data_IF_549916190922
#
_entry.id   IF_549916190922
#
_cell.length_a   1.000
_cell.length_b   1.000
_cell.length_c   1.000
_cell.angle_alpha   90.00
_cell.angle_beta   90.00
_cell.angle_gamma   90.00
#
_symmetry.space_group_name_H-M   'P 1'
#
loop_
_entity.id
_entity.type
_entity.pdbx_description
1 polymer ?
#
# COMPACT_ATOMS: atom_id res chain seq x y z
N UNK A 1 27.27 -15.43 14.96
CA UNK A 1 27.30 -13.92 14.67
C UNK A 1 25.69 -13.10 13.97
N UNK A 2 25.58 -14.45 13.60
CA UNK A 2 23.92 -14.20 12.61
C UNK A 2 23.01 -14.11 13.84
N UNK A 3 22.95 -14.63 14.72
CA UNK A 3 21.96 -13.98 15.90
C UNK A 3 21.88 -12.92 16.67
N UNK A 4 23.17 -12.27 16.83
CA UNK A 4 23.59 -11.43 17.54
C UNK A 4 23.80 -10.10 17.06
N UNK A 5 24.56 -10.42 15.71
CA UNK A 5 24.89 -9.22 14.75
C UNK A 5 24.08 -8.91 13.84
N UNK A 6 23.46 -10.03 13.02
CA UNK A 6 22.95 -10.30 11.77
C UNK A 6 24.25 -10.21 10.70
N UNK A 7 25.77 -10.41 11.05
CA UNK A 7 26.06 -10.93 9.80
C UNK A 7 26.89 -12.19 9.72
N UNK A 8 26.81 -12.52 8.37
CA UNK A 8 26.75 -14.05 7.76
C UNK A 8 28.45 -13.93 7.24
N UNK A 9 29.39 -14.54 7.83
CA UNK A 9 30.57 -14.28 7.53
C UNK A 9 30.91 -16.37 7.09
N UNK A 10 30.48 -16.69 5.85
CA UNK A 10 30.56 -17.95 5.53
C UNK A 10 31.47 -18.32 4.25
N UNK A 11 33.07 -18.23 4.56
CA UNK A 11 33.92 -18.02 3.29
C UNK A 11 33.53 -19.69 2.20
N UNK A 12 33.07 -20.56 2.95
CA UNK A 12 32.91 -21.89 2.34
C UNK A 12 31.25 -22.63 1.96
N UNK A 13 30.14 -21.79 2.65
CA UNK A 13 28.74 -22.21 2.18
C UNK A 13 28.48 -23.24 2.81
N UNK A 14 29.26 -23.53 4.13
CA UNK A 14 28.99 -24.14 5.26
C UNK A 14 27.13 -24.05 5.88
N UNK A 15 27.59 -22.71 6.52
CA UNK A 15 26.07 -22.37 6.76
C UNK A 15 24.70 -22.50 6.21
N UNK A 16 23.97 -22.69 6.97
CA UNK A 16 22.74 -23.47 6.67
C UNK A 16 21.36 -22.41 6.12
N UNK A 17 22.13 -21.24 6.70
CA UNK A 17 21.14 -19.76 5.62
C UNK A 17 22.34 -19.57 4.37
N UNK A 18 21.81 -19.10 3.55
CA UNK A 18 22.30 -18.94 2.12
C UNK A 18 21.69 -17.16 1.97
N UNK A 19 23.09 -16.31 1.74
CA UNK A 19 22.76 -15.04 1.03
C UNK A 19 22.56 -15.20 -0.18
N UNK A 20 21.57 -14.26 -1.03
CA UNK A 20 21.69 -13.80 -2.10
C UNK A 20 22.40 -12.71 -2.56
N UNK A 21 23.17 -12.51 -2.75
CA UNK A 21 23.81 -10.63 -3.12
C UNK A 21 23.17 -10.13 -4.13
N UNK A 22 22.35 -10.96 -5.16
CA UNK A 22 21.92 -10.30 -6.19
C UNK A 22 20.42 -9.30 -5.63
N UNK A 23 19.93 -9.42 -4.39
CA UNK A 23 18.50 -9.24 -3.91
C UNK A 23 18.91 -7.76 -3.65
N UNK A 24 19.39 -6.58 -4.00
CA UNK A 24 19.32 -5.34 -3.62
C UNK A 24 18.59 -4.84 -2.71
N UNK A 25 18.60 -3.47 -1.64
CA UNK A 25 17.03 -2.65 -1.32
C UNK A 25 16.39 -2.04 -1.97
N UNK A 26 17.09 -1.74 -3.67
CA UNK A 26 16.58 -0.78 -4.22
C UNK A 26 15.66 -1.83 -5.41
N UNK A 27 15.86 -3.03 -5.32
CA UNK A 27 14.60 -3.99 -5.72
C UNK A 27 12.91 -4.06 -5.19
N UNK A 28 13.20 -3.47 -3.72
CA UNK A 28 12.19 -3.58 -3.07
C UNK A 28 10.77 -2.44 -3.43
N UNK A 29 11.62 -1.33 -4.50
CA UNK A 29 10.20 -0.21 -4.72
C UNK A 29 10.10 -0.96 -6.11
N UNK A 30 10.30 -1.99 -6.69
CA UNK A 30 9.96 -2.59 -8.00
C UNK A 30 9.25 -3.68 -7.73
N UNK A 31 9.63 -4.56 -6.33
CA UNK A 31 9.03 -6.38 -6.53
C UNK A 31 7.84 -6.14 -6.16
N UNK A 32 6.95 -6.93 -6.68
CA UNK A 32 5.46 -7.01 -6.84
C UNK A 32 4.96 -8.14 -5.39
N UNK A 33 5.87 -9.38 -5.26
CA UNK A 33 6.12 -10.75 -4.12
C UNK A 33 6.79 -10.25 -3.23
N UNK A 34 7.51 -9.12 -3.09
CA UNK A 34 8.52 -8.99 -1.76
C UNK A 34 9.45 -10.12 -1.69
N UNK A 35 10.08 -10.49 -2.98
CA UNK A 35 11.17 -11.27 -2.77
C UNK A 35 12.23 -11.16 -2.65
N UNK A 36 12.99 -9.74 -2.21
CA UNK A 36 14.05 -9.46 -0.91
C UNK A 36 13.33 -9.87 0.02
N UNK A 37 12.41 -9.94 0.68
CA UNK A 37 12.24 -10.23 1.90
C UNK A 37 12.34 -11.94 2.49
N UNK A 38 11.83 -12.26 1.20
CA UNK A 38 11.44 -14.14 0.72
C UNK A 38 13.01 -14.74 0.60
N UNK A 39 13.68 -14.17 -0.20
CA UNK A 39 14.61 -14.69 -0.88
C UNK A 39 15.57 -14.16 -1.07
N UNK A 40 16.74 -13.18 -0.20
CA UNK A 40 17.29 -12.58 0.07
C UNK A 40 18.25 -13.89 1.34
N UNK A 41 17.26 -14.30 2.25
CA UNK A 41 17.99 -15.44 3.33
C UNK A 41 16.82 -16.22 2.86
N UNK A 42 17.79 -17.26 2.79
CA UNK A 42 16.69 -18.55 2.41
C UNK A 42 17.56 -20.14 3.59
N UNK A 43 16.76 -21.10 3.69
CA UNK A 43 17.66 -21.95 4.81
C UNK A 43 18.08 -23.00 3.34
N UNK A 44 19.36 -23.85 3.28
CA UNK A 44 19.82 -25.13 2.60
C UNK A 44 18.91 -26.14 3.41
N UNK A 45 19.10 -27.42 2.11
CA UNK A 45 19.31 -28.95 2.90
C UNK A 45 19.90 -29.26 4.01
N UNK A 46 20.87 -28.50 4.34
CA UNK A 46 21.94 -29.01 5.38
C UNK A 46 21.70 -28.37 7.10
N UNK A 47 20.35 -27.93 7.81
CA UNK A 47 20.22 -27.83 8.62
C UNK A 47 20.56 -29.07 10.01
N UNK A 48 21.45 -28.65 10.73
CA UNK A 48 21.48 -30.03 11.99
C UNK A 48 20.02 -30.30 12.42
N UNK A 49 19.57 -31.38 12.62
CA UNK A 49 18.66 -32.03 13.40
C UNK A 49 17.86 -31.03 14.38
N UNK A 50 18.42 -31.36 15.38
CA UNK A 50 18.61 -30.43 16.58
C UNK A 50 17.97 -28.88 16.85
N UNK A 51 18.55 -28.29 15.42
CA UNK A 51 17.63 -26.77 15.11
C UNK A 51 16.83 -26.74 14.26
N UNK A 52 16.40 -28.06 13.88
CA UNK A 52 15.49 -27.72 12.84
C UNK A 52 14.27 -26.71 12.57
N UNK A 53 13.55 -27.84 14.58
CA UNK A 53 12.58 -26.60 15.38
C UNK A 53 12.80 -25.09 15.65
N UNK A 54 13.88 -24.69 14.97
CA UNK A 54 14.15 -23.34 15.81
C UNK A 54 14.67 -22.77 14.07
N UNK A 55 15.58 -23.36 13.18
CA UNK A 55 16.25 -23.22 12.05
C UNK A 55 15.52 -21.59 11.34
N UNK A 56 13.95 -21.49 11.41
CA UNK A 56 13.20 -20.58 10.92
C UNK A 56 13.10 -19.15 11.90
N UNK A 57 13.20 -19.38 13.67
CA UNK A 57 13.85 -18.05 14.34
C UNK A 57 14.81 -17.70 14.13
N UNK A 58 15.83 -18.75 14.01
CA UNK A 58 17.20 -17.90 13.98
C UNK A 58 17.09 -17.15 12.22
N UNK A 59 16.53 -17.57 11.23
CA UNK A 59 16.84 -16.70 10.31
C UNK A 59 15.80 -15.83 10.53
N UNK A 60 14.79 -15.49 11.05
CA UNK A 60 14.20 -14.07 11.04
C UNK A 60 14.89 -13.27 11.92
N UNK A 61 15.30 -14.03 13.41
CA UNK A 61 16.35 -12.79 13.96
C UNK A 61 17.12 -12.20 13.61
N UNK A 62 18.23 -13.03 12.55
CA UNK A 62 18.71 -12.23 11.70
C UNK A 62 18.37 -10.93 10.74
N UNK A 63 17.35 -11.64 10.16
CA UNK A 63 16.50 -10.65 9.17
C UNK A 63 16.02 -9.71 9.97
N UNK A 64 15.73 -9.48 10.96
CA UNK A 64 15.53 -7.94 11.67
C UNK A 64 16.58 -7.72 11.78
N UNK A 65 17.77 -8.30 12.15
CA UNK A 65 19.01 -7.56 12.94
C UNK A 65 19.48 -7.09 11.77
N UNK A 66 19.86 -7.78 10.67
CA UNK A 66 20.43 -7.08 9.11
C UNK A 66 19.79 -6.00 8.76
N UNK A 67 18.25 -5.57 9.00
CA UNK A 67 17.14 -4.47 8.22
C UNK A 67 17.61 -3.33 9.66
N UNK A 68 17.95 -3.99 10.62
CA UNK A 68 18.87 -2.21 11.63
C UNK A 68 19.96 -1.95 11.22
N UNK A 69 20.58 -2.92 11.09
CA UNK A 69 22.34 -2.46 10.47
C UNK A 69 22.40 -1.76 9.09
N UNK A 70 21.21 -1.99 8.30
CA UNK A 70 21.27 -1.08 6.97
C UNK A 70 20.54 -0.05 7.11
N UNK A 71 19.81 0.32 8.27
CA UNK A 71 19.42 1.52 8.73
C UNK A 71 20.68 2.40 9.48
N UNK A 72 22.02 1.85 9.95
CA UNK A 72 22.76 2.52 10.46
C UNK A 72 22.59 2.44 12.11
N UNK A 73 22.00 1.51 12.21
CA UNK A 73 21.54 1.71 14.15
C UNK A 73 22.22 -0.27 14.15
N UNK A 74 23.18 0.07 14.63
CA UNK A 74 23.97 -0.86 14.81
C UNK A 74 23.68 -1.78 16.62
N UNK A 75 22.42 -2.64 17.14
CA UNK A 75 22.59 -2.97 17.86
C UNK A 75 22.76 -3.98 18.31
N UNK A 76 23.92 -4.28 18.97
CA UNK A 76 24.16 -5.82 19.65
C UNK A 76 23.46 -6.26 20.65
N UNK A 77 22.67 -7.55 20.29
CA UNK A 77 21.92 -8.29 21.46
C UNK A 77 22.89 -7.93 22.97
N UNK A 78 22.77 -7.45 23.90
CA UNK A 78 23.40 -7.13 24.94
C UNK A 78 23.77 -8.93 25.39
N UNK A 79 25.62 -9.19 25.57
CA UNK A 79 25.91 -10.49 25.71
C UNK A 79 25.66 -10.33 27.32
N UNK A 80 25.30 -10.77 28.33
CA UNK A 80 25.31 -11.25 29.69
C UNK A 80 26.98 -12.09 29.36
N UNK A 81 28.24 -12.08 29.81
CA UNK A 81 29.29 -12.74 29.44
C UNK A 81 29.51 -14.02 29.60
N UNK A 82 28.44 -14.40 29.98
CA UNK A 82 28.55 -16.31 30.44
C UNK A 82 27.94 -16.88 29.70
N UNK A 83 27.25 -16.66 28.67
CA UNK A 83 26.35 -17.17 27.77
C UNK A 83 27.25 -17.46 26.17
N UNK A 84 28.52 -17.33 25.64
CA UNK A 84 28.70 -17.49 24.66
C UNK A 84 27.86 -19.34 24.09
N UNK A 85 28.19 -19.37 23.23
CA UNK A 85 26.90 -21.10 22.70
C UNK A 85 27.90 -22.12 22.84
N UNK A 86 29.06 -21.89 23.30
CA UNK A 86 30.35 -22.69 23.07
C UNK A 86 29.86 -24.02 24.37
N UNK A 87 28.82 -23.81 25.33
CA UNK A 87 29.03 -25.12 25.84
C UNK A 87 27.99 -25.48 25.80
N UNK A 88 28.12 -27.06 25.17
CA UNK A 88 27.17 -28.50 24.66
C UNK A 88 26.16 -28.58 25.93
N UNK A 89 26.81 -28.25 26.72
CA UNK A 89 26.08 -28.94 28.21
C UNK A 89 24.82 -29.34 28.53
N UNK A 90 23.90 -28.39 28.32
CA UNK A 90 22.70 -28.40 28.46
C UNK A 90 21.72 -28.09 27.65
N UNK A 91 21.01 -29.93 27.31
CA UNK A 91 20.07 -29.52 25.84
C UNK A 91 19.31 -28.72 25.69
N UNK A 92 19.13 -27.35 26.82
CA UNK A 92 18.07 -26.44 26.46
C UNK A 92 18.32 -24.90 26.58
N UNK A 93 19.90 -24.64 26.90
CA UNK A 93 20.00 -23.12 27.57
C UNK A 93 20.42 -22.48 26.23
N UNK A 94 20.57 -23.12 24.77
CA UNK A 94 20.78 -22.51 23.54
C UNK A 94 19.57 -22.36 23.09
N UNK A 95 18.27 -23.04 23.20
CA UNK A 95 17.25 -22.53 23.20
C UNK A 95 16.21 -21.02 23.72
N UNK A 96 16.71 -21.30 25.03
CA UNK A 96 16.31 -19.84 25.62
C UNK A 96 17.10 -18.67 24.94
N UNK A 97 18.52 -18.57 25.03
CA UNK A 97 19.39 -17.99 24.23
C UNK A 97 18.68 -17.35 22.82
N UNK A 98 18.43 -18.38 22.06
CA UNK A 98 17.88 -17.80 21.16
C UNK A 98 16.47 -17.31 21.32
N UNK A 99 15.38 -17.75 21.95
CA UNK A 99 14.18 -17.51 22.10
C UNK A 99 14.54 -15.58 22.32
N UNK A 100 14.97 -15.50 23.99
CA UNK A 100 15.67 -14.05 24.12
C UNK A 100 16.34 -12.85 22.90
N UNK A 101 17.21 -13.78 22.08
CA UNK A 101 17.64 -12.90 20.63
C UNK A 101 16.78 -12.46 19.71
N UNK A 102 15.60 -13.47 19.92
CA UNK A 102 14.11 -13.39 18.71
C UNK A 102 13.35 -12.22 19.76
N UNK A 103 13.18 -12.10 21.04
CA UNK A 103 12.63 -11.10 21.34
C UNK A 103 13.26 -9.69 21.42
N UNK A 104 14.55 -9.80 22.09
CA UNK A 104 15.12 -8.59 21.42
C UNK A 104 15.34 -7.99 20.63
N UNK A 105 15.76 -8.85 19.49
CA UNK A 105 15.78 -8.42 17.87
C UNK A 105 14.22 -7.92 18.01
N UNK A 106 13.04 -8.40 17.70
CA UNK A 106 12.15 -8.18 17.26
C UNK A 106 11.41 -6.72 17.67
N UNK A 107 11.58 -6.89 19.18
CA UNK A 107 11.22 -5.79 20.25
C UNK A 107 11.78 -4.53 19.45
N UNK A 108 13.09 -4.38 19.46
CA UNK A 108 14.00 -3.32 19.18
C UNK A 108 13.95 -3.20 17.61
N UNK A 109 13.24 -3.66 16.97
CA UNK A 109 13.06 -3.65 15.46
C UNK A 109 12.10 -2.58 15.57
N UNK A 110 10.79 -3.25 16.17
CA UNK A 110 9.31 -2.56 16.19
C UNK A 110 9.74 -1.12 16.67
N UNK A 111 10.28 -1.15 17.87
CA UNK A 111 10.60 0.41 18.75
C UNK A 111 11.22 1.27 17.27
N UNK A 112 12.07 0.57 16.67
CA UNK A 112 12.58 2.04 15.64
C UNK A 112 11.67 2.02 14.94
N UNK A 113 11.11 1.14 13.86
CA UNK A 113 10.07 1.19 13.29
C UNK A 113 9.10 2.39 13.26
N UNK A 114 8.47 2.09 14.64
CA UNK A 114 7.01 3.03 15.44
C UNK A 114 7.71 4.27 15.24
N UNK A 115 8.74 4.65 16.29
CA UNK A 115 9.18 5.50 17.10
C UNK A 115 10.23 6.62 16.15
N UNK A 116 10.96 5.79 15.36
CA UNK A 116 12.43 6.88 14.49
C UNK A 116 11.31 7.04 13.11
N UNK A 117 10.58 5.82 12.36
CA UNK A 117 9.85 5.96 11.30
C UNK A 117 8.71 6.40 11.02
N UNK A 118 8.07 6.50 12.53
CA UNK A 118 6.60 6.97 12.08
C UNK A 118 5.59 6.12 11.27
N UNK A 119 5.72 4.96 11.64
CA UNK A 119 4.69 3.59 10.58
C UNK A 119 3.22 4.22 11.21
N UNK A 120 3.04 4.48 12.44
CA UNK A 120 1.56 4.45 12.62
C UNK A 120 1.23 6.09 11.96
N UNK A 121 1.90 7.05 11.86
CA UNK A 121 1.46 8.25 10.75
C UNK A 121 1.43 8.19 9.79
N UNK A 122 2.60 7.66 9.09
CA UNK A 122 2.47 7.33 7.51
C UNK A 122 0.81 6.11 7.05
N UNK A 123 0.84 4.98 8.63
CA UNK A 123 -0.65 4.50 8.10
C UNK A 123 -1.61 5.26 8.17
N UNK A 124 -1.57 6.39 9.36
CA UNK A 124 -3.04 7.36 9.10
C UNK A 124 -2.75 7.82 7.88
N UNK A 125 -1.77 8.23 7.18
CA UNK A 125 -1.59 9.19 6.21
C UNK A 125 -2.30 8.28 5.11
N UNK A 126 -1.34 7.20 4.96
CA UNK A 126 -2.68 6.55 3.72
C UNK A 126 -3.60 6.39 4.10
N UNK A 127 -4.28 6.00 4.35
CA UNK A 127 -5.64 6.41 5.27
C UNK A 127 -6.71 7.81 4.67
N UNK A 128 -6.01 8.53 5.43
CA UNK A 128 -6.60 10.45 5.23
C UNK A 128 -6.21 10.22 3.33
N UNK A 129 -5.25 9.95 2.47
CA UNK A 129 -5.43 10.36 1.36
C UNK A 129 -5.98 9.02 0.87
N UNK A 130 -5.79 7.85 0.76
CA UNK A 130 -6.05 6.64 -0.41
C UNK A 130 -7.34 6.36 -0.18
N UNK A 131 -8.00 6.22 1.14
CA UNK A 131 -9.46 5.94 1.90
C UNK A 131 -9.93 7.05 1.43
N UNK A 132 -9.58 8.57 1.25
CA UNK A 132 -10.50 9.78 1.73
C UNK A 132 -10.86 10.21 2.63
N UNK A 133 -10.37 9.70 3.65
CA UNK A 133 -10.77 10.23 5.29
C UNK A 133 -11.15 12.08 5.22
N UNK A 134 -9.51 12.55 4.78
CA UNK A 134 -9.80 14.30 4.22
C UNK A 134 -10.02 14.11 3.50
N UNK A 135 -11.21 13.88 2.29
CA UNK A 135 -11.69 14.05 1.10
C UNK A 135 -11.29 15.52 0.37
N UNK A 136 -11.16 16.82 1.60
CA UNK A 136 -11.26 18.23 1.32
C UNK A 136 -10.20 18.36 -0.01
N UNK A 137 -8.62 18.32 0.10
CA UNK A 137 -8.16 18.51 -0.69
C UNK A 137 -8.54 17.91 -2.25
N UNK A 138 -9.03 16.71 -2.15
CA UNK A 138 -9.41 15.79 -3.82
C UNK A 138 -10.59 16.49 -4.24
N UNK A 139 -11.67 17.27 -3.33
CA UNK A 139 -12.17 18.27 -4.02
C UNK A 139 -11.66 19.56 -4.98
N UNK A 140 -10.69 20.00 -4.51
CA UNK A 140 -9.85 21.32 -4.72
C UNK A 140 -9.40 20.88 -6.11
N UNK A 141 -8.37 19.80 -5.93
CA UNK A 141 -7.68 19.06 -6.90
C UNK A 141 -8.43 19.07 -8.30
N UNK A 142 -9.53 18.03 -8.04
CA UNK A 142 -10.80 18.21 -9.07
C UNK A 142 -11.03 19.54 -9.78
N UNK A 143 -11.24 20.38 -8.91
CA UNK A 143 -11.28 22.14 -9.80
C UNK A 143 -10.00 21.93 -10.94
N UNK A 144 -8.98 22.08 -9.96
CA UNK A 144 -7.71 22.91 -10.39
C UNK A 144 -7.54 22.09 -11.78
N UNK A 145 -7.42 20.99 -11.44
CA UNK A 145 -7.05 19.35 -12.96
C UNK A 145 -8.09 19.37 -13.79
N UNK A 146 -9.61 20.24 -14.17
CA UNK A 146 -10.53 19.57 -15.04
C UNK A 146 -10.13 19.52 -16.31
N UNK A 147 -9.07 20.48 -16.80
CA UNK A 147 -8.69 20.66 -18.03
C UNK A 147 -7.63 19.65 -18.42
N UNK A 148 -6.75 19.31 -17.51
CA UNK A 148 -5.99 17.90 -17.83
C UNK A 148 -6.51 16.51 -17.54
N UNK A 149 -7.42 16.82 -16.85
CA UNK A 149 -7.85 15.47 -16.50
C UNK A 149 -8.94 14.91 -17.55
N UNK A 150 -9.56 15.81 -18.29
CA UNK A 150 -10.38 15.77 -19.55
C UNK A 150 -9.80 15.27 -20.76
N UNK A 151 -8.37 15.46 -20.86
CA UNK A 151 -7.28 15.29 -21.88
C UNK A 151 -7.32 13.75 -21.80
N UNK A 152 -6.79 12.90 -22.83
CA UNK A 152 -6.37 11.42 -23.20
C UNK A 152 -4.92 11.17 -22.73
N UNK A 153 -5.08 10.20 -22.07
CA UNK A 153 -4.13 9.84 -21.39
C UNK A 153 -2.70 10.09 -22.11
N UNK A 154 -2.50 10.01 -22.73
CA UNK A 154 -1.10 10.13 -23.76
C UNK A 154 -0.69 11.88 -23.77
N UNK A 155 -2.06 12.91 -23.68
CA UNK A 155 -1.62 14.07 -23.54
C UNK A 155 -1.16 14.98 -22.52
N UNK A 156 -1.57 14.01 -21.36
CA UNK A 156 -1.49 14.25 -20.07
C UNK A 156 0.05 13.98 -19.59
N UNK A 157 0.09 15.35 -19.28
CA UNK A 157 1.73 15.40 -18.21
C UNK A 157 1.68 15.12 -16.29
N UNK A 158 2.48 14.13 -16.56
CA UNK A 158 1.99 13.81 -15.06
C UNK A 158 3.03 14.45 -14.12
N UNK A 159 4.09 15.90 -14.30
CA UNK A 159 4.29 16.46 -14.01
C UNK A 159 3.16 17.71 -13.66
N UNK A 160 2.68 18.37 -14.58
CA UNK A 160 1.46 19.14 -14.53
C UNK A 160 0.89 18.68 -13.05
N UNK A 161 0.14 17.72 -13.11
CA UNK A 161 -0.81 16.67 -12.65
C UNK A 161 -0.43 16.45 -10.92
N UNK A 162 0.96 16.20 -10.76
CA UNK A 162 2.04 16.36 -9.41
C UNK A 162 1.58 17.46 -8.91
N UNK A 163 2.06 18.99 -9.60
CA UNK A 163 2.40 20.35 -9.20
C UNK A 163 0.77 20.95 -8.74
N UNK A 164 -0.46 20.03 -9.66
CA UNK A 164 -1.81 20.68 -9.25
C UNK A 164 -2.08 19.51 -7.79
N UNK A 165 -1.69 18.83 -7.76
CA UNK A 165 -2.07 17.72 -6.04
C UNK A 165 -1.14 18.25 -5.54
N UNK A 166 0.04 19.04 -5.48
CA UNK A 166 0.94 19.53 -4.60
C UNK A 166 0.18 20.91 -4.00
N UNK A 167 -0.19 21.92 -5.13
CA UNK A 167 -1.10 23.06 -4.80
C UNK A 167 -2.47 22.72 -4.28
N UNK A 168 -2.92 21.63 -4.05
CA UNK A 168 -4.37 21.52 -3.22
C UNK A 168 -3.83 20.76 -2.40
N UNK A 169 -3.33 20.05 -2.03
CA UNK A 169 -2.17 19.51 -0.52
C UNK A 169 -2.28 20.91 0.22
N UNK A 170 -1.27 21.77 0.18
CA UNK A 170 -1.12 23.12 0.42
C UNK A 170 -2.04 23.56 1.08
N UNK A 171 -3.21 23.95 -0.07
CA UNK A 171 -4.16 24.82 0.33
C UNK A 171 -4.83 24.34 0.93
N UNK A 172 -5.42 23.11 1.81
CA UNK A 172 -6.20 22.33 2.44
C UNK A 172 -5.89 22.26 3.80
N UNK A 173 -6.30 21.53 4.64
CA UNK A 173 -6.06 20.88 6.25
C UNK A 173 -4.88 19.82 6.12
N UNK A 174 -4.98 19.37 4.57
CA UNK A 174 -3.44 18.44 4.81
C UNK A 174 -2.50 18.96 4.56
N UNK A 175 -2.42 20.36 4.50
CA UNK A 175 -0.97 20.82 4.63
C UNK A 175 0.09 21.02 6.57
N UNK A 176 -0.89 19.91 7.12
CA UNK A 176 -0.81 20.02 8.48
C UNK A 176 0.15 18.75 8.80
N UNK A 177 -0.16 17.54 7.63
CA UNK A 177 0.59 16.44 8.01
C UNK A 177 1.88 16.43 7.36
N UNK A 178 2.66 16.40 8.08
CA UNK A 178 3.80 16.03 7.92
C UNK A 178 4.19 15.51 6.64
N UNK A 179 3.83 14.17 6.48
CA UNK A 179 3.96 13.16 5.32
C UNK A 179 3.25 13.83 4.25
N UNK A 180 2.40 14.51 3.86
CA UNK A 180 2.09 15.12 2.81
C UNK A 180 2.68 15.18 1.75
N UNK A 181 3.84 15.47 1.33
CA UNK A 181 5.07 15.38 0.56
C UNK A 181 5.08 14.24 0.17
N UNK A 182 5.17 13.21 0.27
CA UNK A 182 5.17 11.70 -0.12
C UNK A 182 4.46 11.24 -0.90
N UNK A 183 3.19 11.37 -1.32
CA UNK A 183 1.94 11.38 -2.43
C UNK A 183 2.82 11.74 -3.67
N UNK A 184 2.66 10.84 -4.19
CA UNK A 184 2.64 10.98 -5.95
C UNK A 184 1.77 10.73 -6.72
N UNK A 185 1.85 11.71 -7.70
CA UNK A 185 0.90 11.28 -8.90
C UNK A 185 1.33 10.11 -9.95
N UNK A 186 0.52 9.38 -10.48
CA UNK A 186 0.70 7.98 -11.00
C UNK A 186 -0.86 8.61 -12.21
N UNK A 187 -0.39 8.36 -13.37
CA UNK A 187 -1.06 7.77 -14.76
C UNK A 187 -1.04 6.59 -14.95
N UNK A 188 -2.09 5.95 -15.07
CA UNK A 188 -1.67 4.52 -15.57
C UNK A 188 -2.56 4.18 -16.84
N UNK A 189 -2.25 3.66 -17.09
CA UNK A 189 -2.47 3.29 -18.99
C UNK A 189 -3.85 2.35 -19.10
N UNK A 190 -3.99 1.51 -17.96
CA UNK A 190 -4.65 0.84 -18.07
C UNK A 190 -5.92 0.83 -17.36
N UNK A 191 -7.32 0.88 -17.29
CA UNK A 191 -8.86 1.16 -17.09
C UNK A 191 -8.78 0.08 -15.65
N UNK A 192 -9.59 0.15 -14.40
CA UNK A 192 -9.43 -0.26 -13.13
C UNK A 192 -10.05 -1.86 -13.54
N UNK A 193 -10.98 -2.08 -14.58
CA UNK A 193 -11.16 -3.13 -14.79
C UNK A 193 -10.13 -4.03 -15.22
N UNK A 194 -9.62 -3.79 -16.14
CA UNK A 194 -8.00 -4.56 -16.86
C UNK A 194 -7.18 -4.88 -15.81
N UNK A 195 -7.19 -3.91 -14.93
CA UNK A 195 -6.26 -4.28 -13.40
C UNK A 195 -6.46 -5.59 -12.85
N UNK A 196 -7.74 -4.96 -12.76
CA UNK A 196 -8.11 -6.29 -11.58
C UNK A 196 -8.50 -7.72 -12.16
N UNK A 197 -8.91 -7.62 -13.33
CA UNK A 197 -8.85 -8.89 -14.34
C UNK A 197 -7.03 -9.64 -14.58
N UNK A 198 -6.52 -8.94 -14.67
CA UNK A 198 -4.74 -8.85 -14.78
C UNK A 198 -4.31 -9.51 -13.25
N UNK A 199 -4.70 -8.76 -12.24
CA UNK A 199 -4.28 -8.94 -10.95
C UNK A 199 -5.27 -10.43 -10.01
N UNK A 200 -6.43 -10.52 -10.85
CA UNK A 200 -7.22 -11.69 -10.46
C UNK A 200 -6.51 -13.10 -11.19
N UNK A 201 -5.97 -13.07 -12.19
CA UNK A 201 -5.01 -13.85 -13.24
C UNK A 201 -3.89 -14.23 -12.10
N UNK A 202 -3.01 -13.55 -11.88
CA UNK A 202 -1.86 -13.20 -11.23
C UNK A 202 -1.88 -14.13 -9.68
N UNK A 203 -3.18 -13.71 -9.67
CA UNK A 203 -3.38 -14.41 -7.51
C UNK A 203 -3.86 -16.01 -8.15
N UNK A 204 -4.37 -16.35 -9.20
CA UNK A 204 -4.91 -17.70 -9.79
C UNK A 204 -3.66 -18.88 -10.45
N UNK A 205 -2.74 -18.29 -10.50
CA UNK A 205 -1.92 -19.24 -11.24
C UNK A 205 -0.99 -20.11 -9.99
N UNK A 206 -1.56 -20.16 -8.70
CA UNK A 206 -1.59 -21.28 -8.09
C UNK A 206 -2.58 -22.35 -7.97
N UNK A 207 -3.46 -22.15 -8.30
CA UNK A 207 -4.59 -23.00 -8.97
C UNK A 207 -4.41 -23.64 -10.66
N UNK A 208 -4.16 -24.43 -10.50
CA UNK A 208 -4.11 -25.04 -12.23
C UNK A 208 -5.64 -25.78 -11.66
N UNK A 209 -6.95 -24.94 -12.53
CA UNK A 209 -7.57 -25.22 -13.40
C UNK A 209 -8.00 -24.02 -14.54
N UNK A 210 -7.43 -24.93 -15.67
CA UNK A 210 -7.86 -24.30 -17.26
C UNK A 210 -8.87 -24.88 -17.35
N UNK A 211 -9.97 -23.92 -17.36
CA UNK A 211 -11.44 -24.02 -17.86
C UNK A 211 -12.15 -22.66 -18.17
N UNK A 212 -12.30 -22.04 -20.03
CA UNK A 212 -13.00 -21.24 -20.10
C UNK A 212 -12.54 -20.25 -19.62
N UNK A 213 -11.72 -19.58 -20.71
CA UNK A 213 -12.18 -17.89 -21.44
C UNK A 213 -11.92 -18.47 -22.67
N UNK A 214 -13.53 -18.80 -23.08
CA UNK A 214 -13.43 -18.16 -24.76
C UNK A 214 -14.80 -16.51 -24.54
N UNK A 215 -14.19 -16.06 -25.41
CA UNK A 215 -14.89 -15.00 -26.35
C UNK A 215 -15.33 -14.04 -25.54
N UNK A 216 -14.24 -12.99 -25.15
CA UNK A 216 -14.71 -11.39 -24.88
C UNK A 216 -13.36 -10.58 -25.66
N UNK A 217 -12.91 -10.89 -26.62
CA UNK A 217 -12.03 -10.14 -27.95
C UNK A 217 -12.48 -9.23 -28.63
N UNK A 218 -13.17 -8.02 -27.84
CA UNK A 218 -13.37 -6.79 -28.36
C UNK A 218 -12.80 -5.71 -27.48
N UNK A 219 -11.39 -5.04 -27.86
CA UNK A 219 -11.10 -4.04 -27.17
C UNK A 219 -12.10 -3.36 -27.38
N UNK A 220 -13.26 -2.60 -26.30
CA UNK A 220 -14.23 -1.66 -26.18
C UNK A 220 -13.19 -0.92 -25.97
N UNK A 221 -12.81 0.22 -26.56
CA UNK A 221 -11.90 2.03 -26.54
C UNK A 221 -12.95 2.58 -26.23
N UNK A 222 -13.38 2.05 -24.66
CA UNK A 222 -13.92 3.17 -24.50
C UNK A 222 -13.09 4.75 -24.29
N UNK A 223 -13.17 5.38 -24.47
CA UNK A 223 -12.62 6.83 -24.57
C UNK A 223 -11.88 7.14 -22.95
N UNK A 224 -11.35 5.92 -22.57
CA UNK A 224 -10.11 6.23 -21.37
C UNK A 224 -9.33 7.84 -21.01
N UNK A 225 -10.53 8.33 -20.09
CA UNK A 225 -10.04 9.54 -20.04
C UNK A 225 -8.98 9.80 -18.90
N UNK A 226 -8.36 10.85 -18.96
CA UNK A 226 -7.16 11.10 -17.87
C UNK A 226 -8.14 10.62 -16.15
N UNK A 227 -9.15 11.03 -15.94
CA UNK A 227 -9.83 11.05 -15.16
C UNK A 227 -10.35 9.26 -14.61
N UNK A 228 -9.81 8.52 -15.60
CA UNK A 228 -10.17 6.87 -15.05
C UNK A 228 -8.85 6.30 -15.24
N UNK A 229 -7.65 6.93 -15.28
CA UNK A 229 -6.28 6.92 -15.37
C UNK A 229 -5.22 7.23 -14.51
N UNK A 230 -6.23 8.44 -13.61
CA UNK A 230 -5.90 9.01 -12.43
C UNK A 230 -5.46 8.13 -11.22
N UNK A 231 -4.33 8.44 -10.40
CA UNK A 231 -4.33 7.56 -9.36
C UNK A 231 -2.97 7.86 -8.46
N UNK A 232 -3.17 7.79 -7.37
CA UNK A 232 -2.10 8.67 -5.78
C UNK A 232 -1.06 7.66 -5.68
N UNK A 233 -0.40 7.51 -5.70
CA UNK A 233 1.07 6.56 -4.93
C UNK A 233 1.37 7.34 -4.04
N UNK A 234 2.12 6.47 -2.92
CA UNK A 234 2.68 6.85 -2.00
C UNK A 234 3.93 6.31 -2.28
N UNK A 235 4.75 7.17 -1.77
CA UNK A 235 6.46 6.85 -1.68
C UNK A 235 6.81 6.50 -0.11
N UNK A 236 7.45 5.03 -0.15
CA UNK A 236 7.24 4.47 1.13
C UNK A 236 8.91 4.22 1.90
N UNK A 237 9.86 5.31 2.16
CA UNK A 237 11.26 5.12 1.93
C UNK A 237 11.41 4.04 2.95
N UNK A 238 12.39 3.08 2.11
CA UNK A 238 13.26 2.14 3.58
C UNK A 238 13.13 2.60 4.79
N UNK A 239 12.91 1.63 5.63
CA UNK A 239 12.39 -0.04 5.83
C UNK A 239 11.34 0.02 6.02
N UNK A 240 10.13 0.95 5.78
CA UNK A 240 8.92 0.89 6.01
C UNK A 240 8.60 -0.09 4.87
N UNK A 241 9.12 0.10 3.38
CA UNK A 241 8.68 -0.84 2.72
C UNK A 241 8.56 -2.33 3.02
N UNK A 242 9.06 -2.68 3.69
CA UNK A 242 9.04 -4.07 4.41
C UNK A 242 7.71 -4.58 4.77
N UNK A 243 6.89 -3.42 5.65
CA UNK A 243 6.13 -3.94 6.07
C UNK A 243 4.29 -3.29 4.87
N UNK A 244 4.75 -2.30 4.37
CA UNK A 244 4.30 -2.06 3.39
C UNK A 244 4.57 -2.43 1.92
N UNK A 245 4.18 -3.44 1.95
CA UNK A 245 4.55 -4.20 0.70
C UNK A 245 3.72 -3.38 -0.55
N UNK A 246 4.87 -3.58 -2.04
CA UNK A 246 3.86 -2.77 -3.07
C UNK A 246 2.35 -3.69 -3.09
N UNK A 247 2.45 -4.63 -3.23
CA UNK A 247 1.03 -5.81 -3.18
C UNK A 247 -0.02 -5.03 -2.65
N UNK A 248 0.11 -4.36 -1.24
CA UNK A 248 -0.73 -3.81 -0.08
C UNK A 248 -0.74 -2.45 -0.89
N UNK A 249 -0.01 -1.45 -1.05
CA UNK A 249 -0.16 -0.26 -2.05
C UNK A 249 -0.89 -0.52 -3.09
N UNK A 250 -0.73 -1.81 -4.09
CA UNK A 250 -1.50 -1.20 -5.07
C UNK A 250 -3.03 -1.84 -5.00
N UNK A 251 -3.22 -2.48 -4.15
CA UNK A 251 -4.97 -2.81 -3.72
C UNK A 251 -5.39 -1.35 -3.18
N UNK A 252 -4.65 -0.35 -2.04
CA UNK A 252 -4.86 0.63 -1.84
C UNK A 252 -5.09 1.33 -3.16
N UNK A 253 -4.24 1.43 -3.93
CA UNK A 253 -4.58 2.33 -4.70
C UNK A 253 -6.16 2.22 -5.76
N UNK A 254 -6.28 0.65 -6.05
CA UNK A 254 -7.17 0.09 -6.84
C UNK A 254 -8.72 1.01 -5.50
N UNK A 255 -8.62 0.73 -4.32
CA UNK A 255 -9.71 1.12 -3.88
C UNK A 255 -10.00 2.77 -4.00
N UNK A 256 -9.00 3.28 -3.91
CA UNK A 256 -8.70 4.69 -4.38
C UNK A 256 -9.26 5.43 -5.72
N UNK A 257 -9.04 4.77 -6.62
CA UNK A 257 -9.52 5.04 -8.09
C UNK A 257 -11.08 4.95 -7.69
N UNK A 258 -11.25 3.59 -7.34
CA UNK A 258 -13.20 3.35 -7.58
C UNK A 258 -13.46 4.41 -6.60
N UNK A 259 -13.00 4.90 -4.92
CA UNK A 259 -13.38 5.69 -4.84
C UNK A 259 -13.23 7.36 -5.22
N UNK A 260 -12.42 7.41 -6.00
CA UNK A 260 -11.84 8.98 -6.63
C UNK A 260 -13.70 8.71 -8.04
N UNK A 261 -13.56 7.89 -8.84
CA UNK A 261 -14.64 8.01 -9.87
C UNK A 261 -15.68 8.12 -8.78
N UNK A 262 -16.32 7.39 -7.78
CA UNK A 262 -17.60 7.59 -7.06
C UNK A 262 -17.64 9.29 -7.03
N UNK A 263 -16.55 9.88 -6.02
CA UNK A 263 -16.44 11.22 -5.61
C UNK A 263 -16.88 11.58 -7.32
N UNK A 264 -16.36 11.87 -7.85
CA UNK A 264 -16.03 12.47 -9.61
C UNK A 264 -17.48 12.13 -9.85
N UNK A 265 -18.21 11.37 -10.19
CA UNK A 265 -19.77 11.24 -10.41
C UNK A 265 -20.77 12.46 -10.04
N UNK A 266 -20.01 11.63 -8.07
CA UNK A 266 -21.60 12.90 -7.17
C UNK A 266 -21.28 13.98 -7.62
N UNK A 267 -20.15 14.30 -7.79
CA UNK A 267 -20.21 16.05 -7.99
C UNK A 267 -20.79 16.85 -9.38
N UNK A 268 -20.32 15.63 -10.39
CA UNK A 268 -21.35 15.63 -11.58
C UNK A 268 -23.06 16.19 -11.71
N UNK A 269 -22.97 14.93 -10.86
CA UNK A 269 -25.11 15.18 -10.43
C UNK A 269 -25.13 16.43 -9.94
N UNK A 270 -24.00 16.49 -8.64
CA UNK A 270 -24.28 17.87 -8.11
C UNK A 270 -24.64 19.43 -9.25
N UNK A 271 -23.61 19.45 -10.10
CA UNK A 271 -23.34 20.22 -10.62
C UNK A 271 -24.43 20.36 -11.34
N UNK A 272 -24.71 19.28 -12.49
CA UNK A 272 -26.31 19.18 -13.37
C UNK A 272 -27.46 19.65 -12.16
N UNK A 273 -27.58 19.08 -11.00
CA UNK A 273 -28.44 19.74 -10.35
C UNK A 273 -28.51 21.01 -9.91
N UNK A 274 -27.58 21.39 -9.37
CA UNK A 274 -27.70 23.11 -9.34
C UNK A 274 -27.80 24.07 -10.67
N UNK A 275 -27.27 23.44 -11.68
CA UNK A 275 -27.87 24.02 -12.99
C UNK A 275 -29.61 23.80 -13.42
N UNK A 276 -30.23 22.51 -13.26
CA UNK A 276 -31.72 22.60 -12.94
C UNK A 276 -32.32 22.84 -12.32
N UNK A 277 -31.72 23.31 -10.49
CA UNK A 277 -32.65 24.10 -9.99
C UNK A 277 -32.52 25.51 -10.57
N UNK A 278 -31.18 26.10 -11.06
CA UNK A 278 -30.98 27.41 -11.67
C UNK A 278 -32.34 27.77 -12.71
N UNK A 279 -33.03 26.52 -14.13
CA UNK A 279 -34.07 26.02 -14.78
C UNK A 279 -34.93 26.69 -14.07
N UNK A 280 -35.20 25.85 -12.75
CA UNK A 280 -36.30 25.85 -11.89
C UNK A 280 -37.50 27.74 -11.66
N UNK A 281 -36.09 28.27 -10.95
CA UNK A 281 -36.11 29.79 -10.91
C UNK A 281 -37.14 30.98 -12.15
N UNK A 282 -36.10 30.41 -13.27
CA UNK A 282 -36.71 30.87 -14.34
C UNK A 282 -38.07 29.83 -14.83
N UNK A 283 -39.24 30.35 -14.97
CA UNK A 283 -40.71 29.56 -15.16
C UNK A 283 -40.60 29.15 -16.17
N UNK A 284 -40.13 28.97 -17.04
CA UNK A 284 -39.85 29.16 -18.67
C UNK A 284 -39.54 27.28 -18.97
N UNK A 285 -40.50 26.45 -19.66
CA UNK A 285 -40.52 25.10 -19.84
C UNK A 285 -40.42 23.91 -18.65
N UNK A 286 -41.96 23.49 -18.74
CA UNK A 286 -42.21 21.81 -19.18
C UNK A 286 -41.60 20.66 -17.73
N UNK A 287 -42.82 19.85 -18.07
CA UNK A 287 -42.96 18.55 -17.83
C UNK A 287 -41.31 17.56 -17.59
N UNK A 288 -40.70 17.65 -18.97
CA UNK A 288 -39.37 17.26 -18.94
C UNK A 288 -38.37 17.30 -17.95
N UNK A 289 -38.56 18.65 -17.63
CA UNK A 289 -37.06 18.97 -16.69
C UNK A 289 -37.46 19.00 -15.17
N UNK A 290 -38.68 18.38 -14.90
CA UNK A 290 -39.59 17.71 -13.68
C UNK A 290 -38.83 15.96 -13.54
N UNK A 291 -39.11 15.83 -15.11
CA UNK A 291 -38.11 14.19 -14.65
C UNK A 291 -37.16 13.65 -14.87
N UNK A 292 -36.25 15.00 -15.77
CA UNK A 292 -35.08 14.86 -14.96
C UNK A 292 -34.68 15.18 -13.85
N UNK A 293 -34.77 16.09 -13.30
CA UNK A 293 -34.50 16.39 -12.04
C UNK A 293 -34.75 15.18 -11.06
N UNK A 294 -35.74 14.90 -11.05
CA UNK A 294 -36.40 13.47 -10.70
C UNK A 294 -35.24 11.93 -10.59
N UNK A 295 -34.58 12.13 -11.71
CA UNK A 295 -33.75 11.09 -11.67
C UNK A 295 -32.33 11.70 -11.39
N UNK A 296 -31.79 12.61 -11.68
CA UNK A 296 -31.11 13.24 -11.11
C UNK A 296 -30.57 13.22 -9.93
N UNK A 297 -32.09 13.71 -9.06
CA UNK A 297 -31.90 13.60 -7.37
C UNK A 297 -32.01 11.86 -7.09
N UNK A 298 -32.38 11.16 -7.61
CA UNK A 298 -32.51 9.88 -7.27
C UNK A 298 -30.71 8.82 -7.22
N UNK A 299 -30.47 9.17 -8.47
CA UNK A 299 -29.16 8.77 -8.64
C UNK A 299 -28.11 9.58 -7.83
N UNK A 300 -28.15 10.82 -7.63
CA UNK A 300 -27.53 11.42 -6.13
C UNK A 300 -27.32 10.76 -5.13
N UNK A 301 -28.56 10.55 -4.49
CA UNK A 301 -29.38 9.65 -3.11
C UNK A 301 -28.50 8.17 -3.52
N UNK A 302 -28.28 7.83 -4.26
CA UNK A 302 -27.67 6.15 -4.65
C UNK A 302 -26.09 6.02 -4.78
N UNK A 303 -25.78 7.31 -5.41
CA UNK A 303 -24.29 7.68 -5.15
C UNK A 303 -23.35 7.37 -4.12
N UNK A 304 -24.24 8.66 -3.27
CA UNK A 304 -23.93 9.41 -1.82
C UNK A 304 -24.17 8.02 -1.18
N UNK A 305 -25.33 6.80 -0.98
CA UNK A 305 -25.50 6.66 -0.23
C UNK A 305 -24.24 5.08 -0.43
N UNK A 306 -24.20 5.00 -1.13
CA UNK A 306 -23.01 3.63 -2.17
C UNK A 306 -21.63 4.30 -1.46
N UNK A 307 -21.25 5.88 -1.14
CA UNK A 307 -19.78 6.66 -1.02
C UNK A 307 -20.05 6.59 0.31
N UNK A 308 -21.26 6.59 1.09
CA UNK A 308 -21.46 6.69 2.99
C UNK A 308 -20.74 4.90 3.18
N UNK A 309 -21.49 4.31 2.62
CA UNK A 309 -21.37 2.56 2.85
C UNK A 309 -19.42 2.20 2.52
N UNK A 310 -19.31 2.58 1.48
CA UNK A 310 -17.79 2.43 1.29
C UNK A 310 -17.02 3.54 2.08
N UNK A 311 -16.77 4.56 2.11
CA UNK A 311 -16.46 5.20 3.38
C UNK A 311 -16.57 4.78 5.10
N UNK A 312 -18.11 4.41 5.75
CA UNK A 312 -18.59 4.42 6.46
C UNK A 312 -18.47 2.96 6.90
N UNK A 313 -19.20 2.53 6.19
CA UNK A 313 -19.51 1.04 6.56
C UNK A 313 -18.44 0.23 6.15
N UNK A 314 -17.37 0.02 4.88
CA UNK A 314 -16.67 -0.55 4.83
C UNK A 314 -15.14 -0.38 5.25
N UNK A 315 -14.94 0.83 5.57
CA UNK A 315 -13.02 1.67 6.28
C UNK A 315 -13.60 1.79 8.03
N UNK A 316 -14.17 2.05 8.28
CA UNK A 316 -14.56 2.52 9.86
C UNK A 316 -14.68 0.91 10.36
N UNK A 317 -15.03 0.04 10.34
CA UNK A 317 -15.24 -1.23 11.66
C UNK A 317 -13.54 -2.19 11.37
N UNK A 318 -13.00 -1.97 10.09
CA UNK A 318 -11.99 -2.76 10.05
C UNK A 318 -10.66 -1.98 10.85
N UNK A 319 -11.12 -0.33 10.98
CA UNK A 319 -10.37 0.06 11.83
C UNK A 319 -9.99 -0.18 12.70
N UNK A 320 -11.59 -0.35 13.69
CA UNK A 320 -11.38 -0.90 15.38
C UNK A 320 -11.06 -2.39 15.39
N UNK A 321 -10.86 -3.27 14.44
CA UNK A 321 -9.83 -4.17 14.66
C UNK A 321 -8.58 -4.35 14.48
N UNK A 322 -8.15 -3.39 13.66
CA UNK A 322 -6.64 -3.24 13.59
C UNK A 322 -5.80 -2.29 14.47
N UNK A 323 -6.91 -1.01 15.38
CA UNK A 323 -6.43 -0.19 16.76
C UNK A 323 -6.16 -1.17 17.86
N UNK A 324 -7.40 -2.42 17.94
CA UNK A 324 -7.58 -3.24 18.44
C UNK A 324 -6.81 -4.34 19.06
N UNK A 325 -6.24 -4.74 17.43
CA UNK A 325 -5.27 -6.08 17.66
C UNK A 325 -3.95 -5.89 18.27
N UNK A 326 -3.22 -4.55 17.91
CA UNK A 326 -2.02 -4.16 18.24
C UNK A 326 -2.08 -3.06 19.88
#
# INVERSE_FOLDING_TARGET
RWVYEGVIDDPYGEFFIAENKSLQKESLTQDYDAKYWQQRYSLKDGIPSFLNNVAATILTTGKYLNVMRECGHNVQVSLSENSKLTSFGSNHQYLECIKSAYDFASGELLTLMKDKYDLIGKLRSLKRYLLLDQGDFLVHFMDIAREELTKKPEDISVEKLQSLVDIALRSTAAASDPSHEDLTCCVERSSLLKKLTSLKDLDCAYSSDKLAAADVDQPMTLNITGLETFCLGYKIPWPLSLVISRKALTKYQLIFRLLFHCKHVSRQLCQAWQIQQGFRSVKILGTPILRSSILCRSMLKFVNSLLHYLTFEVNHPYQFHHTNCY
#
